data_IF_083013316178
#
_entry.id   IF_083013316178
#
_cell.length_a   1.000
_cell.length_b   1.000
_cell.length_c   1.000
_cell.angle_alpha   90.00
_cell.angle_beta   90.00
_cell.angle_gamma   90.00
#
_symmetry.space_group_name_H-M   'P 1'
#
loop_
_entity.id
_entity.type
_entity.pdbx_description
1 polymer ?
#
# COMPACT_ATOMS: atom_id res chain seq x y z
N UNK A 1 -0.87 -71.67 25.19
CA UNK A 1 -0.96 -70.68 23.65
C UNK A 1 -1.06 -69.01 23.85
N UNK A 2 0.01 -68.71 24.18
CA UNK A 2 -0.22 -67.24 24.43
C UNK A 2 -0.70 -66.12 23.40
N UNK A 3 -1.95 -65.52 23.21
CA UNK A 3 -2.40 -64.75 21.98
C UNK A 3 -1.95 -63.74 22.16
N UNK A 4 -1.09 -63.19 21.01
CA UNK A 4 -0.04 -61.82 20.99
C UNK A 4 -1.46 -60.88 20.49
N UNK A 5 -1.68 -60.10 20.95
CA UNK A 5 -2.66 -59.24 20.26
C UNK A 5 -1.89 -58.07 19.50
N UNK A 6 -1.67 -57.68 18.11
CA UNK A 6 -0.55 -56.53 17.99
C UNK A 6 -1.70 -55.46 17.58
N UNK A 7 -1.57 -54.40 18.61
CA UNK A 7 -2.17 -53.26 18.18
C UNK A 7 -1.39 -52.45 17.46
N UNK A 8 -2.11 -52.20 16.38
CA UNK A 8 -1.65 -51.25 15.11
C UNK A 8 -1.86 -49.78 15.63
N UNK A 9 -1.19 -49.21 15.71
CA UNK A 9 -1.56 -47.34 16.35
C UNK A 9 -1.06 -47.28 14.83
N UNK A 10 -2.31 -46.32 14.08
CA UNK A 10 -2.50 -45.78 13.38
C UNK A 10 -2.30 -43.99 13.03
N UNK A 11 -0.62 -44.43 13.27
CA UNK A 11 -0.23 -42.68 13.07
C UNK A 11 -1.18 -41.82 11.91
N UNK A 12 -1.79 -41.24 11.73
CA UNK A 12 -2.72 -40.41 11.04
C UNK A 12 -1.36 -39.26 10.95
N UNK A 13 -0.66 -39.21 9.87
CA UNK A 13 0.19 -37.87 9.79
C UNK A 13 -0.75 -37.28 8.69
N UNK A 14 -1.05 -35.89 9.90
CA UNK A 14 -2.33 -34.59 9.01
C UNK A 14 -0.91 -34.14 8.52
N UNK A 15 -1.10 -34.50 6.68
CA UNK A 15 -0.53 -33.54 6.11
C UNK A 15 -0.90 -32.33 5.94
N UNK A 16 -0.68 -30.92 6.61
CA UNK A 16 -1.32 -29.63 6.66
C UNK A 16 -0.88 -29.04 5.58
N UNK A 17 -1.45 -28.66 4.50
CA UNK A 17 -1.25 -28.26 3.48
C UNK A 17 -1.17 -26.53 4.02
N UNK A 18 0.26 -26.14 3.03
CA UNK A 18 0.15 -24.25 3.41
C UNK A 18 -1.22 -23.58 2.84
N UNK A 19 -1.18 -22.99 3.39
CA UNK A 19 -2.56 -21.73 3.11
C UNK A 19 -2.53 -21.15 1.85
N UNK A 20 -3.10 -20.54 0.82
CA UNK A 20 -2.70 -20.29 -0.17
C UNK A 20 -3.21 -18.95 0.01
N UNK A 21 -2.64 -17.68 0.12
CA UNK A 21 -2.97 -16.37 0.34
C UNK A 21 -2.85 -15.61 -0.92
N UNK A 22 -4.34 -14.68 -1.89
CA UNK A 22 -3.93 -13.63 -2.63
C UNK A 22 -3.96 -12.34 -1.76
N UNK A 23 -3.51 -11.40 -2.32
CA UNK A 23 -3.06 -10.07 -1.96
C UNK A 23 -3.02 -9.35 -3.21
N UNK A 24 -3.89 -8.07 -3.28
CA UNK A 24 -3.77 -7.42 -3.71
C UNK A 24 -2.39 -6.41 -4.30
N UNK A 25 -1.68 -6.13 -3.57
CA UNK A 25 -0.42 -4.82 -3.82
C UNK A 25 0.81 -6.20 -3.03
N UNK A 26 2.24 -5.63 -3.53
CA UNK A 26 3.31 -6.10 -2.98
C UNK A 26 3.54 -5.93 -1.42
N UNK A 27 3.40 -4.64 -1.17
CA UNK A 27 3.50 -4.18 0.79
C UNK A 27 2.85 -5.40 1.26
N UNK A 28 1.40 -5.89 1.30
CA UNK A 28 0.74 -6.85 1.84
C UNK A 28 1.44 -7.87 1.87
N UNK A 29 1.83 -8.66 0.77
CA UNK A 29 2.38 -9.77 0.48
C UNK A 29 3.76 -9.59 1.49
N UNK A 30 4.27 -8.91 1.74
CA UNK A 30 5.29 -8.28 2.62
C UNK A 30 5.01 -8.64 4.31
N UNK A 31 3.66 -8.07 4.47
CA UNK A 31 2.76 -8.02 5.85
C UNK A 31 2.27 -9.38 5.79
N UNK A 32 1.70 -9.96 4.95
CA UNK A 32 1.32 -11.58 5.29
C UNK A 32 2.04 -12.50 5.19
N UNK A 33 3.40 -12.34 4.68
CA UNK A 33 4.63 -13.06 4.84
C UNK A 33 5.40 -13.23 6.00
N UNK A 34 5.46 -11.92 6.56
CA UNK A 34 6.12 -11.76 7.96
C UNK A 34 5.25 -12.38 9.13
N UNK A 35 4.07 -12.91 9.16
CA UNK A 35 2.71 -12.93 10.29
C UNK A 35 2.96 -14.74 9.79
N UNK A 36 2.67 -15.14 8.32
CA UNK A 36 2.39 -16.55 8.29
C UNK A 36 3.39 -17.12 8.07
N UNK A 37 4.44 -16.82 7.36
CA UNK A 37 5.84 -17.31 7.88
C UNK A 37 6.04 -18.67 6.83
N UNK A 38 6.34 -19.78 6.88
CA UNK A 38 6.13 -20.72 6.00
C UNK A 38 5.20 -21.41 5.93
N UNK A 39 3.79 -20.88 6.69
CA UNK A 39 2.35 -21.52 6.88
C UNK A 39 1.53 -21.33 5.43
N UNK A 40 1.99 -19.92 4.90
CA UNK A 40 1.45 -19.59 4.19
C UNK A 40 2.00 -19.42 2.89
N UNK A 41 1.47 -19.55 1.87
CA UNK A 41 2.34 -19.49 0.21
C UNK A 41 1.25 -17.56 -0.30
N UNK A 42 1.74 -16.66 -0.72
CA UNK A 42 1.31 -15.31 -1.00
C UNK A 42 1.99 -15.36 -2.07
N UNK A 43 0.86 -14.82 -2.66
CA UNK A 43 1.18 -14.24 -4.28
C UNK A 43 -0.12 -12.94 -4.44
N UNK A 44 0.69 -11.75 -5.31
CA UNK A 44 0.44 -10.73 -5.33
C UNK A 44 -0.47 -10.22 -6.54
N UNK A 45 -1.46 -9.51 -6.52
CA UNK A 45 -2.21 -9.04 -8.35
C UNK A 45 -1.18 -8.31 -9.10
N UNK A 46 -1.15 -7.04 -8.35
CA UNK A 46 -0.79 -6.05 -8.90
C UNK A 46 0.64 -6.03 -8.94
N UNK A 47 1.51 -6.75 -10.49
CA UNK A 47 2.76 -6.75 -10.64
C UNK A 47 3.37 -4.91 -10.72
N UNK A 48 4.44 -5.27 -10.21
CA UNK A 48 5.23 -3.65 -10.24
C UNK A 48 5.78 -3.28 -11.58
N UNK A 49 5.83 -1.79 -11.45
CA UNK A 49 5.29 -0.68 -12.72
C UNK A 49 3.78 -1.08 -13.24
N UNK A 50 3.13 -1.39 -12.64
CA UNK A 50 1.90 -0.98 -13.08
C UNK A 50 0.90 -0.14 -11.99
N UNK A 51 0.24 0.23 -11.92
CA UNK A 51 -0.73 0.98 -11.36
C UNK A 51 -2.56 0.05 -10.56
N UNK A 52 -2.20 0.10 -9.57
CA UNK A 52 -3.50 -0.44 -8.68
C UNK A 52 -4.93 0.02 -9.28
N UNK A 53 -4.68 1.25 -9.87
CA UNK A 53 -5.98 2.43 -10.12
C UNK A 53 -6.70 1.41 -11.72
N UNK A 54 -5.55 1.35 -12.73
CA UNK A 54 -6.17 0.48 -13.51
C UNK A 54 -5.64 -1.17 -13.82
N UNK A 55 -5.22 -1.88 -13.13
CA UNK A 55 -4.81 -2.64 -12.97
C UNK A 55 -5.39 -4.27 -13.79
N UNK A 56 -5.68 -4.90 -14.45
CA UNK A 56 -6.24 -6.11 -15.27
C UNK A 56 -5.35 -7.06 -14.76
N UNK A 57 -5.84 -8.27 -14.11
CA UNK A 57 -5.57 -9.45 -13.55
C UNK A 57 -4.99 -10.17 -15.09
N UNK A 58 -3.49 -10.91 -15.26
CA UNK A 58 -3.39 -12.13 -15.92
C UNK A 58 -4.06 -13.45 -15.97
N UNK A 59 -4.06 -14.22 -16.98
CA UNK A 59 -4.81 -15.16 -17.13
C UNK A 59 -4.25 -16.36 -15.91
N UNK A 60 -2.47 -16.50 -15.68
CA UNK A 60 -1.80 -17.41 -14.75
C UNK A 60 -2.46 -16.81 -13.26
N UNK A 61 -2.69 -16.30 -12.92
CA UNK A 61 -3.01 -14.96 -12.09
C UNK A 61 -4.46 -15.82 -11.07
N UNK A 62 -5.19 -15.60 -12.77
CA UNK A 62 -6.89 -16.60 -12.18
C UNK A 62 -6.42 -17.62 -11.75
N UNK A 63 -5.42 -18.27 -12.30
CA UNK A 63 -5.37 -20.00 -11.83
C UNK A 63 -4.81 -20.00 -9.68
N UNK A 64 -4.07 -18.81 -9.58
CA UNK A 64 -3.78 -18.70 -7.84
C UNK A 64 -4.96 -18.42 -7.18
N UNK A 65 -5.67 -17.24 -7.93
CA UNK A 65 -7.40 -16.93 -7.37
C UNK A 65 -8.36 -17.94 -7.12
N UNK A 66 -8.00 -19.65 -8.55
CA UNK A 66 -8.98 -20.55 -8.05
C UNK A 66 -8.19 -21.56 -7.23
N UNK A 67 -7.51 -21.44 -6.49
CA UNK A 67 -6.85 -22.04 -6.04
C UNK A 67 -6.76 -22.14 -4.28
N UNK A 68 -6.83 -20.33 -4.50
CA UNK A 68 -6.99 -19.41 -3.32
C UNK A 68 -7.75 -19.42 -2.24
N UNK A 69 -7.19 -20.22 -0.41
CA UNK A 69 -7.65 -20.12 0.17
C UNK A 69 -8.36 -18.66 1.03
N UNK A 70 -7.51 -17.75 0.70
CA UNK A 70 -7.19 -16.46 1.34
C UNK A 70 -7.33 -15.56 0.43
N UNK A 71 -8.05 -14.30 0.21
CA UNK A 71 -8.11 -13.00 -0.62
C UNK A 71 -8.06 -12.03 0.87
N UNK A 72 -6.60 -11.51 0.63
CA UNK A 72 -6.55 -9.77 1.41
C UNK A 72 -6.80 -9.14 0.43
N UNK A 73 -7.96 -8.21 0.98
CA UNK A 73 -8.07 -6.90 0.33
C UNK A 73 -7.64 -5.28 1.12
N UNK A 74 -7.43 -4.93 0.10
CA UNK A 74 -6.87 -2.87 0.68
C UNK A 74 -7.58 -2.48 0.03
N UNK A 75 -8.80 -2.19 -0.39
CA UNK A 75 -9.99 -1.34 -1.27
C UNK A 75 -9.23 -0.70 -2.02
N UNK A 76 -8.34 -0.95 -2.69
CA UNK A 76 -7.81 -0.63 -4.15
C UNK A 76 -8.70 -0.45 -5.51
N UNK A 77 -8.57 0.22 -6.02
CA UNK A 77 -9.60 0.40 -7.11
C UNK A 77 -10.09 -0.49 -8.03
N UNK A 78 -8.73 -1.32 -8.24
CA UNK A 78 -9.04 -2.54 -9.43
C UNK A 78 -9.78 -3.66 -8.38
N UNK A 79 -9.73 -3.77 -7.08
CA UNK A 79 -10.58 -4.60 -6.43
C UNK A 79 -12.46 -4.53 -6.60
N UNK A 80 -12.87 -3.43 -6.70
CA UNK A 80 -14.04 -2.97 -7.49
C UNK A 80 -14.89 -3.36 -8.51
N UNK A 81 -14.04 -4.24 -9.12
CA UNK A 81 -14.36 -4.51 -10.24
C UNK A 81 -14.34 -5.95 -10.53
N UNK A 82 -12.92 -6.26 -10.02
CA UNK A 82 -12.39 -7.59 -9.85
C UNK A 82 -13.01 -8.90 -8.79
N UNK A 83 -13.08 -8.02 -7.55
CA UNK A 83 -13.36 -9.33 -6.48
C UNK A 83 -14.80 -9.76 -6.18
N UNK A 84 -15.86 -9.36 -7.11
CA UNK A 84 -17.11 -10.31 -7.66
C UNK A 84 -16.84 -11.15 -8.60
N UNK A 85 -15.52 -10.82 -9.63
CA UNK A 85 -15.31 -12.51 -10.82
C UNK A 85 -14.53 -13.25 -9.88
N UNK A 86 -13.63 -12.61 -8.99
CA UNK A 86 -12.71 -13.57 -8.04
C UNK A 86 -13.34 -14.49 -6.95
N UNK A 87 -14.63 -14.14 -6.03
CA UNK A 87 -15.50 -15.13 -5.58
C UNK A 87 -16.48 -15.72 -6.71
N UNK A 88 -16.42 -15.22 -8.02
CA UNK A 88 -17.63 -16.53 -8.79
C UNK A 88 -16.62 -17.11 -9.03
N UNK A 89 -15.70 -17.33 -9.41
CA UNK A 89 -14.25 -18.66 -9.84
C UNK A 89 -14.13 -19.11 -8.78
N UNK A 90 -13.78 -18.75 -7.21
CA UNK A 90 -13.87 -19.52 -6.44
C UNK A 90 -14.63 -19.28 -5.35
N UNK A 91 -15.61 -20.23 -5.04
CA UNK A 91 -16.99 -19.30 -3.80
C UNK A 91 -16.48 -19.47 -2.51
N UNK A 92 -15.58 -21.21 -2.88
CA UNK A 92 -14.70 -20.73 -1.36
C UNK A 92 -14.19 -20.28 -0.58
N UNK A 93 -12.68 -19.13 -1.25
CA UNK A 93 -12.09 -18.00 -1.11
C UNK A 93 -12.78 -17.16 -0.10
N UNK A 94 -12.12 -17.04 0.67
CA UNK A 94 -12.54 -16.18 2.11
C UNK A 94 -11.59 -14.88 1.71
N UNK A 95 -12.60 -13.51 1.51
CA UNK A 95 -12.23 -12.40 0.84
C UNK A 95 -11.94 -11.96 2.61
N UNK A 96 -11.25 -10.94 3.10
CA UNK A 96 -10.46 -10.48 4.30
C UNK A 96 -10.20 -9.21 3.51
N UNK A 97 -11.53 -7.98 4.62
CA UNK A 97 -10.90 -6.44 4.01
C UNK A 97 -9.76 -6.55 5.66
N UNK A 98 -8.88 -5.94 4.59
CA UNK A 98 -7.61 -5.45 5.72
C UNK A 98 -7.49 -3.60 5.92
N UNK A 99 -8.57 -3.28 5.59
CA UNK A 99 -8.71 -2.05 5.58
C UNK A 99 -9.47 -1.75 6.88
N UNK A 100 -10.47 -3.02 7.61
CA UNK A 100 -11.47 -2.66 8.64
C UNK A 100 -10.72 -2.04 9.68
N UNK A 101 -11.25 -1.47 10.44
CA UNK A 101 -11.33 -0.39 11.71
C UNK A 101 -9.99 0.71 11.60
N UNK A 102 -9.21 0.73 9.91
CA UNK A 102 -8.66 2.12 9.79
C UNK A 102 -9.43 3.40 9.11
N UNK A 103 -9.10 4.30 9.89
CA UNK A 103 -10.06 5.29 9.74
C UNK A 103 -9.57 6.07 8.49
N UNK A 104 -10.37 6.36 7.38
CA UNK A 104 -10.10 6.59 6.48
C UNK A 104 -10.13 8.38 6.20
N UNK A 105 -9.40 9.05 5.30
CA UNK A 105 -9.03 10.26 4.65
C UNK A 105 -9.21 10.22 3.80
N UNK A 106 -9.92 11.80 3.25
CA UNK A 106 -10.01 12.45 2.29
C UNK A 106 -8.91 12.04 1.32
N UNK A 107 -8.84 11.70 -0.47
CA UNK A 107 -7.91 11.81 -0.86
C UNK A 107 -7.32 13.21 -1.22
N UNK A 108 -6.13 13.79 -1.45
CA UNK A 108 -5.76 15.08 -1.08
C UNK A 108 -5.59 15.62 -2.34
N UNK A 109 -6.57 15.86 -3.10
CA UNK A 109 -6.57 17.01 -4.42
C UNK A 109 -6.24 18.23 -4.92
N UNK A 110 -5.64 19.12 -4.21
CA UNK A 110 -5.67 20.66 -3.21
C UNK A 110 -5.44 21.00 -5.03
N UNK A 111 -5.80 20.26 -6.18
CA UNK A 111 -5.46 21.48 -7.83
C UNK A 111 -7.09 21.84 -7.74
N UNK A 112 -7.47 22.34 -7.19
CA UNK A 112 -8.74 23.07 -7.62
C UNK A 112 -7.89 24.71 -8.26
N UNK A 113 -7.35 24.44 -9.98
CA UNK A 113 -7.46 25.50 -9.98
C UNK A 113 -8.86 25.86 -10.52
N UNK A 114 -9.09 27.21 -9.87
CA UNK A 114 -10.34 27.87 -10.71
C UNK A 114 -9.70 28.03 -11.85
N UNK A 115 -10.81 27.30 -12.77
CA UNK A 115 -11.08 27.60 -13.98
C UNK A 115 -11.69 28.62 -14.63
N UNK A 116 -11.02 30.03 -14.52
CA UNK A 116 -12.05 31.21 -14.84
C UNK A 116 -12.24 30.63 -16.72
N UNK A 117 -13.03 29.80 -16.94
CA UNK A 117 -13.73 29.57 -17.88
C UNK A 117 -14.61 28.92 -17.80
N UNK A 118 -16.00 30.25 -18.60
CA UNK A 118 -17.20 29.82 -18.47
C UNK A 118 -17.37 29.08 -19.84
N UNK A 119 -17.33 28.10 -19.46
CA UNK A 119 -18.03 26.85 -20.27
C UNK A 119 -18.38 25.27 -19.96
N UNK A 120 -19.66 25.58 -19.84
CA UNK A 120 -20.27 23.91 -19.55
C UNK A 120 -20.51 22.87 -20.32
N UNK A 121 -19.61 22.22 -20.56
CA UNK A 121 -19.73 21.18 -21.18
C UNK A 121 -19.84 20.11 -20.03
N UNK A 122 -21.36 19.34 -19.97
CA UNK A 122 -21.75 18.35 -19.35
C UNK A 122 -21.12 16.74 -19.76
N UNK A 123 -19.86 16.81 -18.74
CA UNK A 123 -19.01 15.32 -18.83
C UNK A 123 -18.64 14.88 -17.06
N UNK A 124 -19.81 13.63 -16.92
CA UNK A 124 -19.35 13.26 -16.00
C UNK A 124 -18.24 12.70 -15.78
N UNK A 125 -17.07 13.79 -14.96
CA UNK A 125 -16.05 13.46 -14.93
C UNK A 125 -15.96 12.97 -13.11
N UNK A 126 -15.38 12.07 -13.43
CA UNK A 126 -14.88 11.27 -12.27
C UNK A 126 -14.08 11.90 -11.13
N UNK A 127 -15.02 12.90 -10.68
CA UNK A 127 -13.88 13.65 -9.41
C UNK A 127 -13.90 12.48 -8.71
N UNK A 128 -12.08 12.18 -8.29
CA UNK A 128 -11.87 11.97 -7.06
C UNK A 128 -12.08 12.19 -5.89
N UNK A 129 -13.63 12.32 -5.56
CA UNK A 129 -13.60 12.83 -4.49
C UNK A 129 -14.19 11.49 -3.57
N UNK A 130 -12.92 10.58 -3.28
CA UNK A 130 -13.04 9.55 -3.19
C UNK A 130 -12.06 9.28 -0.79
N UNK A 131 -12.52 8.50 -0.59
CA UNK A 131 -11.24 8.21 0.60
C UNK A 131 -10.01 7.73 0.04
N UNK A 132 -8.94 8.23 0.74
CA UNK A 132 -7.56 7.60 0.03
C UNK A 132 -7.18 5.96 0.46
N UNK A 133 -6.98 5.57 -0.04
CA UNK A 133 -6.78 4.23 -0.15
C UNK A 133 -5.19 3.42 0.19
N UNK A 134 -4.49 4.43 0.29
CA UNK A 134 -2.90 4.33 0.60
C UNK A 134 -2.92 4.13 1.74
N UNK A 135 -3.93 3.43 2.78
CA UNK A 135 -3.64 2.82 4.12
C UNK A 135 -1.92 2.43 4.69
N UNK A 136 -1.86 1.75 4.33
CA UNK A 136 -0.08 1.30 4.39
C UNK A 136 0.70 1.96 4.50
N UNK A 137 0.51 3.54 4.06
CA UNK A 137 1.67 4.51 4.33
C UNK A 137 1.91 4.84 5.48
N UNK A 138 1.08 5.10 6.09
CA UNK A 138 1.15 5.13 7.87
C UNK A 138 1.57 4.36 8.69
N UNK A 139 2.60 3.90 9.28
CA UNK A 139 2.81 3.02 10.35
C UNK A 139 1.84 2.42 11.26
N UNK A 140 1.52 3.19 11.66
CA UNK A 140 -0.17 3.34 12.56
C UNK A 140 -1.28 2.17 12.12
N UNK A 141 -1.32 2.50 10.90
CA UNK A 141 -2.70 1.39 10.11
C UNK A 141 -1.59 0.47 9.80
N UNK A 142 -0.65 -0.27 9.48
CA UNK A 142 -0.14 -1.24 9.14
C UNK A 142 0.11 -2.17 10.49
N UNK A 143 -0.11 -2.00 11.44
CA UNK A 143 -0.53 -2.23 12.54
C UNK A 143 -1.67 -2.91 13.06
N UNK A 144 -2.97 -2.30 12.18
CA UNK A 144 -3.95 -2.95 12.03
C UNK A 144 -4.01 -3.67 11.20
N UNK A 145 -3.67 -3.62 10.33
CA UNK A 145 -3.57 -4.44 8.99
C UNK A 145 -2.66 -6.13 9.34
N UNK A 146 -1.96 -5.60 10.29
CA UNK A 146 -1.02 -6.99 10.66
C UNK A 146 -2.16 -7.58 12.05
N UNK A 147 -3.04 -6.87 12.72
CA UNK A 147 -3.68 -7.66 13.43
C UNK A 147 -4.95 -8.11 12.40
N UNK A 148 -5.48 -7.53 11.30
CA UNK A 148 -6.35 -8.21 10.48
C UNK A 148 -5.95 -9.26 9.82
N UNK A 149 -4.46 -9.44 9.36
CA UNK A 149 -4.04 -10.47 8.49
C UNK A 149 -3.68 -12.00 9.72
N UNK A 150 -3.14 -11.45 10.71
CA UNK A 150 -3.37 -12.29 12.13
C UNK A 150 -4.86 -13.08 12.66
N UNK A 151 -5.80 -12.27 12.90
CA UNK A 151 -7.20 -12.63 13.00
C UNK A 151 -7.66 -13.33 11.57
N UNK A 152 -7.15 -13.37 10.60
CA UNK A 152 -8.03 -14.34 9.72
C UNK A 152 -7.01 -15.85 9.29
N UNK A 153 -5.69 -15.32 9.73
CA UNK A 153 -5.07 -16.49 9.62
C UNK A 153 -5.26 -17.68 10.90
N UNK A 154 -5.65 -17.40 11.90
CA UNK A 154 -5.73 -18.20 13.10
C UNK A 154 -7.51 -18.62 13.28
N UNK A 155 -8.08 -17.70 12.42
CA UNK A 155 -9.90 -18.33 11.93
C UNK A 155 -9.28 -19.69 11.03
N UNK A 156 -8.64 -19.78 9.88
CA UNK A 156 -8.83 -20.88 8.91
C UNK A 156 -7.38 -22.13 9.21
N UNK A 157 -6.44 -21.76 10.28
CA UNK A 157 -5.42 -22.74 10.56
C UNK A 157 -5.18 -22.10 11.81
N UNK A 158 -6.05 -23.09 13.23
CA UNK A 158 -6.43 -22.52 14.62
C UNK A 158 -4.93 -22.98 15.30
N UNK A 159 -4.57 -24.23 14.98
CA UNK A 159 -3.34 -25.13 15.06
C UNK A 159 -1.79 -24.29 15.74
N UNK A 160 -2.28 -23.18 14.60
CA UNK A 160 -0.44 -22.28 14.18
C UNK A 160 -0.76 -21.38 15.11
N UNK A 161 -2.07 -21.21 15.88
CA UNK A 161 -2.12 -20.10 16.56
C UNK A 161 -0.90 -18.89 17.12
N UNK A 162 -0.28 -19.81 18.14
CA UNK A 162 1.05 -19.60 19.04
C UNK A 162 2.30 -18.85 17.32
N UNK A 163 2.48 -19.85 16.29
CA UNK A 163 2.89 -19.26 15.53
C UNK A 163 2.85 -18.01 14.85
N UNK A 164 1.51 -17.82 14.62
CA UNK A 164 0.97 -16.76 13.94
C UNK A 164 0.99 -14.97 15.09
N UNK A 165 1.08 -16.28 16.47
CA UNK A 165 1.29 -14.54 17.36
C UNK A 165 2.73 -14.21 17.42
N UNK A 166 3.81 -15.22 17.68
CA UNK A 166 4.60 -14.70 17.94
C UNK A 166 5.35 -14.35 16.76
N UNK A 167 4.51 -14.88 15.45
CA UNK A 167 5.65 -13.45 14.33
C UNK A 167 4.67 -12.18 14.04
N UNK A 168 3.42 -12.26 14.59
CA UNK A 168 2.75 -11.04 14.56
C UNK A 168 3.38 -10.16 15.67
N UNK A 169 4.07 -10.61 16.70
CA UNK A 169 4.43 -9.95 17.94
C UNK A 169 6.01 -9.07 17.19
N UNK A 170 6.69 -10.18 16.48
CA UNK A 170 7.63 -9.65 16.02
C UNK A 170 7.89 -8.15 14.74
N UNK A 171 6.98 -8.50 14.26
CA UNK A 171 6.59 -7.77 13.09
C UNK A 171 5.85 -6.63 13.83
N UNK A 172 5.17 -6.43 14.33
CA UNK A 172 4.58 -4.70 15.39
C UNK A 172 5.96 -4.28 15.61
N UNK A 173 6.67 -4.92 16.66
CA UNK A 173 8.30 -4.13 17.30
C UNK A 173 9.24 -3.93 15.81
N UNK A 174 9.25 -4.90 14.80
CA UNK A 174 9.61 -3.61 13.20
C UNK A 174 8.84 -2.90 12.93
N UNK A 175 7.72 -2.70 13.38
CA UNK A 175 6.92 -1.72 12.86
C UNK A 175 6.83 -0.79 13.37
N UNK A 176 7.33 -0.54 15.00
CA UNK A 176 7.44 0.58 16.13
C UNK A 176 8.97 1.05 15.53
N UNK A 177 9.61 0.17 15.29
CA UNK A 177 11.16 0.37 15.29
C UNK A 177 11.07 1.52 13.68
N UNK A 178 10.16 0.93 12.76
CA UNK A 178 10.69 2.07 11.56
C UNK A 178 9.40 3.25 12.12
N UNK A 179 8.96 3.84 12.65
CA UNK A 179 7.90 4.60 13.41
C UNK A 179 9.06 5.55 14.04
N UNK A 180 9.71 4.92 15.05
CA UNK A 180 10.84 5.78 15.84
C UNK A 180 11.60 6.26 14.68
N UNK A 181 12.15 5.28 13.88
CA UNK A 181 13.36 5.68 13.51
C UNK A 181 12.65 7.16 12.10
N UNK A 182 11.67 7.14 11.79
CA UNK A 182 11.21 8.04 11.26
C UNK A 182 11.03 9.76 12.11
N UNK A 183 10.55 8.93 13.01
CA UNK A 183 9.84 10.40 13.69
C UNK A 183 11.43 10.95 14.22
N UNK A 184 12.78 10.31 14.58
CA UNK A 184 13.66 10.54 14.81
C UNK A 184 14.42 11.58 13.83
N UNK A 185 14.42 10.88 12.66
CA UNK A 185 14.81 11.78 10.79
C UNK A 185 13.84 12.95 10.58
N UNK A 186 12.61 13.04 10.90
CA UNK A 186 11.70 14.40 10.82
C UNK A 186 11.69 15.45 12.57
N UNK A 187 12.37 15.30 13.50
CA UNK A 187 12.49 15.73 14.97
C UNK A 187 12.70 16.65 14.61
N UNK A 188 13.41 17.34 13.62
CA UNK A 188 14.37 18.76 13.22
C UNK A 188 12.72 19.91 12.23
N UNK A 189 12.71 19.40 11.92
CA UNK A 189 11.87 19.40 10.83
C UNK A 189 10.27 20.57 11.45
N UNK A 190 9.76 21.48 10.87
CA UNK A 190 8.65 22.45 10.87
C UNK A 190 7.53 21.91 10.64
N UNK A 191 6.21 21.89 11.45
CA UNK A 191 5.13 20.85 11.33
C UNK A 191 4.62 21.65 10.18
N UNK A 192 3.61 21.02 9.23
CA UNK A 192 3.25 21.80 8.14
C UNK A 192 4.42 21.36 6.94
N UNK A 193 5.74 20.97 7.16
CA UNK A 193 6.24 20.77 5.84
C UNK A 193 5.86 20.11 4.93
N UNK A 194 6.49 20.72 3.57
CA UNK A 194 5.83 20.11 2.75
C UNK A 194 6.72 19.59 1.60
N UNK A 195 5.89 18.11 0.80
CA UNK A 195 7.13 17.37 0.06
C UNK A 195 6.26 17.49 -1.27
N UNK A 196 6.75 17.17 -2.61
CA UNK A 196 6.03 17.12 -3.92
C UNK A 196 5.94 15.12 -4.17
N UNK A 197 4.98 15.18 -4.75
CA UNK A 197 4.81 13.76 -4.86
C UNK A 197 4.27 14.06 -6.51
N UNK A 198 4.41 12.87 -7.76
CA UNK A 198 3.90 12.91 -8.69
C UNK A 198 2.19 12.21 -8.36
N UNK A 199 1.59 11.44 -8.04
CA UNK A 199 0.37 10.87 -7.78
C UNK A 199 0.73 10.83 -6.24
N UNK A 200 -0.40 11.51 -5.49
CA UNK A 200 -0.70 11.69 -4.22
C UNK A 200 -1.08 10.58 -3.13
N UNK A 201 0.02 9.50 -3.42
CA UNK A 201 -0.05 8.17 -2.59
C UNK A 201 0.22 8.19 -1.15
N UNK A 202 0.43 9.09 -0.36
CA UNK A 202 1.39 9.44 0.76
C UNK A 202 0.21 10.35 1.56
N UNK A 203 -0.64 10.29 1.73
CA UNK A 203 -1.33 11.41 2.58
C UNK A 203 -1.85 10.45 4.25
N UNK A 204 -1.68 9.50 4.29
CA UNK A 204 -1.65 8.86 5.78
C UNK A 204 -0.10 9.00 6.14
N UNK A 205 0.99 8.79 5.39
CA UNK A 205 2.55 9.39 6.17
C UNK A 205 2.52 10.37 6.37
N UNK A 206 1.98 11.84 5.73
CA UNK A 206 1.91 12.97 5.16
C UNK A 206 1.12 13.60 6.81
N UNK A 207 0.26 12.83 7.23
CA UNK A 207 -0.84 12.90 8.43
C UNK A 207 0.13 12.68 9.59
N UNK A 208 0.40 10.98 9.26
CA UNK A 208 1.26 10.69 10.26
C UNK A 208 2.30 11.44 11.41
N UNK A 209 2.87 11.84 10.54
CA UNK A 209 4.56 12.98 10.94
C UNK A 209 4.18 14.18 10.38
N UNK A 210 2.65 15.37 10.48
CA UNK A 210 2.48 16.30 10.55
C UNK A 210 3.15 17.32 9.34
N UNK A 211 3.04 16.47 8.06
CA UNK A 211 3.65 16.84 7.08
C UNK A 211 2.34 16.89 5.79
N UNK A 212 2.45 17.87 4.72
CA UNK A 212 1.56 17.91 3.63
C UNK A 212 2.41 17.38 2.50
N UNK A 213 1.43 17.24 1.49
CA UNK A 213 1.91 16.61 0.17
C UNK A 213 1.21 17.03 -0.88
N UNK A 214 1.72 17.89 -1.76
CA UNK A 214 1.62 18.63 -2.73
C UNK A 214 1.46 17.59 -3.92
N UNK A 215 0.34 16.98 -5.09
CA UNK A 215 0.51 16.47 -6.00
C UNK A 215 1.39 17.42 -7.37
N UNK A 216 1.74 16.28 -8.32
CA UNK A 216 1.93 17.26 -9.00
C UNK A 216 1.13 16.90 -10.69
N UNK A 217 0.30 15.48 -10.13
CA UNK A 217 -0.60 15.51 -11.83
C UNK A 217 -1.97 16.41 -11.17
N UNK A 218 -2.62 16.59 -12.42
CA UNK A 218 -4.02 17.07 -12.50
C UNK A 218 -5.26 16.34 -12.91
N UNK A 219 -5.92 15.35 -11.94
CA UNK A 219 -6.48 14.98 -12.36
C UNK A 219 -6.27 13.67 -12.99
N UNK A 220 -5.25 12.81 -12.22
CA UNK A 220 -4.55 11.31 -12.69
C UNK A 220 -3.60 11.69 -14.12
N UNK A 221 -3.38 12.78 -14.25
CA UNK A 221 -2.75 13.49 -15.53
C UNK A 221 -1.90 14.14 -15.41
N UNK A 222 -0.70 14.25 -16.30
CA UNK A 222 0.49 15.05 -16.14
C UNK A 222 -0.09 16.51 -16.51
N UNK A 223 0.43 17.33 -15.67
CA UNK A 223 -0.04 19.06 -15.43
C UNK A 223 0.54 19.73 -17.01
N UNK A 224 -0.58 20.43 -17.44
CA UNK A 224 -0.61 21.47 -18.73
C UNK A 224 0.03 22.47 -18.56
N UNK A 225 1.14 23.13 -19.23
CA UNK A 225 2.10 23.97 -19.70
C UNK A 225 1.53 25.36 -18.23
N UNK A 226 0.48 25.67 -18.28
CA UNK A 226 0.04 26.63 -17.31
C UNK A 226 -0.20 25.85 -15.93
N UNK A 227 -0.93 24.95 -15.53
CA UNK A 227 -1.05 24.43 -14.34
C UNK A 227 0.75 24.03 -13.99
N UNK A 228 1.36 23.47 -14.54
CA UNK A 228 3.14 23.18 -14.67
C UNK A 228 3.84 24.69 -13.67
N UNK A 229 3.35 25.76 -14.40
CA UNK A 229 3.65 27.04 -13.53
C UNK A 229 3.03 27.15 -12.42
N UNK A 230 2.14 27.20 -12.05
CA UNK A 230 1.46 26.99 -11.11
C UNK A 230 2.25 26.32 -9.95
N UNK A 231 2.08 25.06 -10.35
CA UNK A 231 2.88 24.08 -9.08
C UNK A 231 4.19 24.32 -9.04
N UNK A 232 5.01 25.44 -10.18
CA UNK A 232 6.42 25.41 -9.54
C UNK A 232 6.56 26.89 -8.95
N UNK A 233 5.42 27.79 -9.05
CA UNK A 233 5.55 28.82 -8.27
C UNK A 233 4.55 28.13 -6.88
N UNK A 234 3.78 27.31 -6.76
CA UNK A 234 3.66 27.09 -5.75
C UNK A 234 4.79 26.12 -4.47
N UNK A 235 5.56 25.31 -5.31
CA UNK A 235 6.91 24.85 -5.18
C UNK A 235 7.65 25.60 -4.47
N UNK A 236 7.71 26.68 -5.12
CA UNK A 236 9.04 28.10 -4.74
C UNK A 236 8.23 28.76 -3.19
N UNK A 237 7.57 29.00 -3.24
CA UNK A 237 6.40 29.67 -2.09
C UNK A 237 6.40 28.44 -0.83
N UNK A 238 6.35 27.62 -1.07
CA UNK A 238 6.20 26.54 0.02
C UNK A 238 7.46 26.00 0.31
N UNK A 239 8.73 26.33 -0.01
CA UNK A 239 9.94 25.76 -0.19
C UNK A 239 10.07 24.35 0.16
N UNK A 240 9.59 23.44 -1.01
CA UNK A 240 9.21 22.42 -1.48
C UNK A 240 10.77 21.58 -1.25
N UNK A 241 11.35 20.97 -0.28
CA UNK A 241 12.39 20.14 -0.70
C UNK A 241 12.84 19.11 -1.37
N UNK A 242 12.15 18.52 -1.71
CA UNK A 242 12.46 17.07 -2.25
C UNK A 242 10.90 16.86 -3.35
N UNK A 243 11.36 16.57 -4.51
CA UNK A 243 10.29 15.22 -5.58
C UNK A 243 10.11 14.33 -5.43
N UNK A 244 9.18 13.36 -4.94
CA UNK A 244 9.21 11.95 -5.55
C UNK A 244 8.44 11.89 -6.91
N UNK A 245 9.08 10.89 -7.39
CA UNK A 245 8.52 10.20 -8.13
C UNK A 245 8.36 8.50 -8.47
N UNK A 246 7.08 8.27 -8.67
CA UNK A 246 6.72 6.62 -8.69
C UNK A 246 6.89 5.61 -10.11
N UNK A 247 7.78 4.78 -9.92
CA UNK A 247 7.63 3.50 -11.17
C UNK A 247 6.52 4.13 -12.15
N UNK A 248 5.21 3.66 -11.75
CA UNK A 248 4.53 3.86 -12.63
C UNK A 248 4.15 4.99 -13.28
N UNK A 249 4.68 6.00 -13.24
CA UNK A 249 4.42 7.65 -13.69
C UNK A 249 5.72 7.56 -14.63
N UNK A 250 5.25 9.01 -15.15
CA UNK A 250 6.38 9.71 -15.60
C UNK A 250 7.29 10.53 -15.37
N UNK A 251 8.49 10.56 -15.37
CA UNK A 251 9.15 11.44 -14.29
C UNK A 251 9.97 12.71 -14.65
N UNK A 252 9.13 12.98 -15.67
CA UNK A 252 9.88 14.28 -17.44
C UNK A 252 9.17 15.58 -16.79
N UNK A 253 7.79 15.47 -16.04
CA UNK A 253 7.56 16.76 -14.88
C UNK A 253 8.85 16.83 -14.16
N UNK A 254 8.21 16.02 -13.09
CA UNK A 254 9.16 16.24 -12.10
C UNK A 254 10.45 16.43 -11.86
N UNK A 255 11.33 16.42 -12.89
CA UNK A 255 12.44 16.15 -13.25
C UNK A 255 12.50 18.05 -13.94
N UNK A 256 11.86 18.56 -14.57
CA UNK A 256 11.60 20.14 -14.88
C UNK A 256 11.49 21.05 -13.47
N UNK A 257 10.66 20.40 -12.89
CA UNK A 257 10.13 21.14 -11.41
C UNK A 257 11.43 21.21 -10.70
N UNK A 258 11.91 20.08 -10.19
CA UNK A 258 13.28 20.02 -9.67
C UNK A 258 14.33 20.49 -9.94
N UNK A 259 14.40 20.60 -11.00
CA UNK A 259 15.83 21.36 -12.23
C UNK A 259 15.89 23.07 -11.70
N UNK A 260 14.34 23.34 -11.86
CA UNK A 260 14.23 24.84 -11.77
C UNK A 260 14.13 25.28 -10.03
N UNK A 261 14.10 24.10 -9.34
CA UNK A 261 13.99 24.62 -8.07
C UNK A 261 15.57 23.82 -7.16
N UNK A 262 16.06 23.73 -7.88
CA UNK A 262 17.39 22.90 -7.34
C UNK A 262 17.15 22.04 -6.49
N UNK A 263 16.39 21.13 -6.00
CA UNK A 263 15.93 20.21 -5.40
C UNK A 263 16.10 18.97 -5.97
N UNK A 264 16.08 17.72 -4.91
CA UNK A 264 16.53 16.47 -5.24
C UNK A 264 15.07 15.74 -6.68
N UNK A 265 15.34 14.92 -6.98
CA UNK A 265 14.13 13.70 -7.71
C UNK A 265 14.40 12.66 -6.81
N UNK A 266 13.50 11.88 -5.85
CA UNK A 266 13.95 10.59 -5.37
C UNK A 266 12.79 9.52 -5.80
N UNK A 267 13.14 8.58 -6.04
CA UNK A 267 12.73 7.54 -6.42
C UNK A 267 11.64 7.02 -6.13
N UNK A 268 10.80 6.25 -5.49
CA UNK A 268 10.37 6.04 -4.31
C UNK A 268 8.84 5.12 -4.82
N UNK A 269 8.48 4.34 -4.17
CA UNK A 269 6.92 3.25 -4.69
C UNK A 269 6.60 3.35 -3.44
N UNK A 270 5.18 3.39 -3.53
CA UNK A 270 3.95 3.41 -2.45
C UNK A 270 3.80 1.51 -2.22
N UNK A 271 4.03 1.20 -3.47
CA UNK A 271 4.07 -0.13 -3.65
C UNK A 271 5.61 -1.42 -3.58
N UNK A 272 6.40 -0.73 -3.02
CA UNK A 272 7.81 -1.31 -2.53
C UNK A 272 7.47 -2.99 -1.58
N UNK A 273 8.15 -3.57 -1.70
CA UNK A 273 8.51 -4.72 -0.74
C UNK A 273 9.12 -4.09 0.38
N UNK A 274 9.92 -3.63 -0.27
CA UNK A 274 11.11 -3.21 1.41
C UNK A 274 10.14 -2.11 1.90
N UNK A 275 9.35 -2.09 2.04
CA UNK A 275 7.95 -1.04 2.87
C UNK A 275 8.71 -0.18 4.31
N UNK A 276 9.58 -0.57 5.03
CA UNK A 276 9.97 -0.06 6.27
C UNK A 276 11.28 1.03 5.50
N UNK A 277 12.30 0.14 4.68
CA UNK A 277 12.96 0.86 4.49
C UNK A 277 12.63 2.40 3.42
N UNK A 278 11.57 1.78 2.45
CA UNK A 278 11.28 2.81 1.54
C UNK A 278 10.62 4.28 2.38
N UNK A 279 9.71 3.94 3.09
CA UNK A 279 9.52 4.85 4.45
C UNK A 279 10.03 5.38 5.14
N UNK A 280 11.76 5.09 5.83
CA UNK A 280 12.84 5.75 5.93
C UNK A 280 13.18 6.49 4.84
N UNK A 281 13.39 6.09 3.69
CA UNK A 281 14.12 6.80 2.85
C UNK A 281 13.24 8.15 2.55
N UNK A 282 11.88 8.09 2.42
CA UNK A 282 10.83 9.31 2.20
C UNK A 282 11.70 10.21 3.56
N UNK A 283 11.77 9.82 4.41
CA UNK A 283 11.91 10.65 5.83
C UNK A 283 13.29 11.22 5.54
N UNK A 284 13.94 10.42 5.15
CA UNK A 284 15.45 11.01 4.72
C UNK A 284 15.43 12.17 4.06
N UNK A 285 14.71 11.92 2.87
CA UNK A 285 14.43 12.79 1.49
C UNK A 285 14.01 14.17 1.80
N UNK A 286 13.15 14.19 2.63
CA UNK A 286 12.12 15.30 3.03
C UNK A 286 13.29 15.96 3.96
N UNK A 287 13.87 15.31 5.30
CA UNK A 287 14.80 15.87 5.74
C UNK A 287 16.08 16.10 5.60
N UNK A 288 16.71 16.15 4.33
CA UNK A 288 17.52 16.15 3.32
C UNK A 288 18.75 15.92 4.12
N UNK A 289 18.70 14.54 4.69
CA UNK A 289 19.66 13.94 5.41
C UNK A 289 19.77 12.15 3.77
N UNK A 290 20.54 12.43 2.93
CA UNK A 290 20.49 11.37 1.90
C UNK A 290 22.17 10.49 2.13
#
# INVERSE_FOLDING_TARGET
MKKITLVFLLLTTYIFSNINAVVSILPEQTFVKAIGGDKVNVSHMVQPGNSPHTYEPKPSQMVDIAKADLYFAIDVEFEHVWLPKFQSLNPKMRVIDLAENVTKIQMQNKNEYEADDEHHSQHEEHKHEGEDPHIWTAPSNVKIIAENIYNALIKIDPVNVDYYKRNLDIFLASIDETDRQIIDILSSHEDGEKFMVFHPSWGYFAQAYNLEQIAVEVEGKEPKPKELIHLLTEAKEEKVRAIFTQPEFSDTVAKIIAKELQIPVVKVSPLAANWSENLINIAKAIAGKN
#
